data_IF_757864263853
#
_entry.id   IF_757864263853
#
_cell.length_a   1.000
_cell.length_b   1.000
_cell.length_c   1.000
_cell.angle_alpha   90.00
_cell.angle_beta   90.00
_cell.angle_gamma   90.00
#
_symmetry.space_group_name_H-M   'P 1'
#
loop_
_entity.id
_entity.type
_entity.pdbx_description
1 polymer ?
#
# COMPACT_ATOMS: atom_id res chain seq x y z
N UNK A 1 -3.53 -10.66 -15.05
CA UNK A 1 -3.69 -11.48 -14.05
C UNK A 1 -4.38 -10.52 -13.01
N UNK A 2 -5.83 -11.13 -12.28
CA UNK A 2 -6.61 -10.35 -11.72
C UNK A 2 -5.81 -9.99 -10.37
N UNK A 3 -5.33 -8.88 -10.72
CA UNK A 3 -4.45 -8.27 -9.12
C UNK A 3 -5.66 -7.78 -7.97
N UNK A 4 -5.92 -9.35 -6.94
CA UNK A 4 -6.22 -9.14 -5.62
C UNK A 4 -5.81 -8.01 -5.29
N UNK A 5 -6.84 -7.73 -3.98
CA UNK A 5 -6.13 -6.63 -2.78
C UNK A 5 -5.09 -7.52 -1.72
N UNK A 6 -5.02 -8.55 -1.78
CA UNK A 6 -4.30 -9.20 -0.64
C UNK A 6 -2.79 -9.63 -1.54
N UNK A 7 -2.65 -9.50 -2.80
CA UNK A 7 -1.65 -9.82 -3.46
C UNK A 7 -0.58 -8.90 -3.50
N UNK A 8 -1.53 -7.69 -3.78
CA UNK A 8 -1.01 -6.37 -4.00
C UNK A 8 -0.34 -5.81 -2.11
N UNK A 9 -1.24 -6.22 -1.43
CA UNK A 9 -0.40 -5.61 -0.13
C UNK A 9 0.62 -6.53 0.53
N UNK A 10 0.92 -8.02 0.13
CA UNK A 10 1.77 -9.03 0.42
C UNK A 10 2.95 -8.47 -0.50
N UNK A 11 2.89 -7.73 -1.91
CA UNK A 11 3.91 -7.08 -2.66
C UNK A 11 4.44 -5.89 -2.33
N UNK A 12 3.65 -5.11 -1.25
CA UNK A 12 3.96 -3.99 -0.99
C UNK A 12 4.95 -4.49 0.41
N UNK A 13 4.36 -5.29 1.30
CA UNK A 13 5.18 -5.64 2.45
C UNK A 13 6.58 -6.31 2.12
N UNK A 14 6.84 -6.74 0.74
CA UNK A 14 7.76 -7.34 0.35
C UNK A 14 9.15 -6.42 -0.11
N UNK A 15 8.18 -5.67 -0.60
CA UNK A 15 9.29 -4.34 -1.20
C UNK A 15 10.05 -3.75 0.01
N UNK A 16 8.71 -3.07 1.07
CA UNK A 16 9.35 -3.07 1.90
C UNK A 16 10.29 -3.46 2.69
N UNK A 17 9.99 -4.55 3.05
CA UNK A 17 10.46 -5.46 3.71
C UNK A 17 10.13 -5.49 5.60
N UNK A 18 8.67 -4.93 4.79
CA UNK A 18 7.57 -5.01 6.28
C UNK A 18 6.98 -6.16 6.83
N UNK A 19 6.77 -6.49 7.87
CA UNK A 19 6.30 -7.41 8.45
C UNK A 19 4.29 -6.57 8.30
N UNK A 20 3.94 -7.82 7.27
CA UNK A 20 2.48 -7.08 7.34
C UNK A 20 1.31 -8.08 7.20
N UNK A 21 0.75 -8.00 8.19
CA UNK A 21 -0.73 -9.19 8.24
C UNK A 21 -2.10 -8.99 7.40
N UNK A 22 -2.64 -9.31 6.04
CA UNK A 22 -3.33 -9.00 5.64
C UNK A 22 -4.54 -9.56 6.35
N UNK A 23 -5.56 -8.53 6.44
CA UNK A 23 -6.79 -9.44 7.43
C UNK A 23 -8.00 -8.75 5.84
N UNK A 24 -8.87 -10.25 5.46
CA UNK A 24 -9.92 -9.82 5.10
C UNK A 24 -11.11 -8.86 5.36
N UNK A 25 -11.80 -8.02 4.40
CA UNK A 25 -12.03 -7.29 4.55
C UNK A 25 -13.72 -7.97 5.44
N UNK A 26 -14.05 -7.70 6.82
CA UNK A 26 -15.21 -8.72 7.54
C UNK A 26 -16.06 -7.92 7.15
N UNK A 27 -16.64 -6.81 6.40
CA UNK A 27 -17.87 -5.98 6.26
C UNK A 27 -18.02 -6.40 4.66
N UNK A 28 -19.81 -7.36 4.49
CA UNK A 28 -19.86 -7.08 3.03
C UNK A 28 -20.30 -5.99 1.99
N UNK A 29 -20.20 -4.70 3.04
CA UNK A 29 -20.53 -3.68 2.00
C UNK A 29 -19.32 -2.43 2.82
N UNK A 30 -18.84 -1.10 2.38
CA UNK A 30 -18.55 -0.58 2.47
C UNK A 30 -19.19 0.40 3.03
N UNK A 31 -19.30 1.34 4.43
CA UNK A 31 -20.22 2.26 4.65
C UNK A 31 -19.02 3.76 5.27
N UNK A 32 -19.23 4.48 5.35
CA UNK A 32 -18.95 5.82 5.61
C UNK A 32 -18.16 5.78 7.16
N UNK A 33 -18.79 4.74 7.86
CA UNK A 33 -17.73 4.53 9.22
C UNK A 33 -16.56 3.78 9.03
N UNK A 34 -16.98 2.58 8.35
CA UNK A 34 -15.85 1.37 7.97
C UNK A 34 -14.58 1.88 7.33
N UNK A 35 -14.82 2.55 6.06
CA UNK A 35 -14.13 2.84 5.62
C UNK A 35 -12.88 4.46 6.36
N UNK A 36 -13.11 4.23 7.62
CA UNK A 36 -12.39 5.39 8.04
C UNK A 36 -11.13 4.54 8.42
N UNK A 37 -11.02 3.28 8.93
CA UNK A 37 -10.31 2.14 9.43
C UNK A 37 -9.44 2.47 7.94
N UNK A 38 -7.74 2.82 8.35
CA UNK A 38 -6.81 2.25 7.15
C UNK A 38 -6.65 1.11 6.88
N UNK A 39 -7.31 0.04 7.65
CA UNK A 39 -7.12 -1.77 7.41
C UNK A 39 -5.99 -2.33 7.35
N UNK A 40 -5.78 -2.96 6.24
CA UNK A 40 -4.49 -3.24 5.61
C UNK A 40 -3.54 -2.14 5.06
N UNK A 41 -3.77 -1.02 4.89
CA UNK A 41 -3.24 0.21 4.38
C UNK A 41 -1.85 0.41 5.20
N UNK A 42 -1.88 -0.18 6.54
CA UNK A 42 -0.71 0.36 7.34
C UNK A 42 0.43 -0.06 7.63
N UNK A 43 1.50 0.24 7.12
CA UNK A 43 2.82 -0.25 7.13
C UNK A 43 3.79 0.11 8.46
N UNK A 44 3.71 -0.61 9.46
CA UNK A 44 4.41 0.00 10.11
C UNK A 44 6.06 0.26 10.55
N UNK A 45 6.31 1.50 10.64
CA UNK A 45 7.47 2.07 10.31
C UNK A 45 7.73 2.41 9.42
N UNK A 46 6.79 2.65 8.09
CA UNK A 46 6.67 3.29 6.84
C UNK A 46 6.03 4.29 7.10
N UNK A 47 4.60 3.84 6.71
CA UNK A 47 3.43 4.45 7.01
C UNK A 47 2.39 3.95 6.11
N UNK A 48 1.25 4.72 5.17
CA UNK A 48 0.28 4.18 4.52
C UNK A 48 0.54 3.77 3.55
N UNK A 49 -0.14 3.30 2.36
CA UNK A 49 -0.44 2.97 1.47
C UNK A 49 -2.43 2.00 1.48
N UNK A 50 -3.00 3.15 0.31
CA UNK A 50 -4.41 2.55 0.58
C UNK A 50 -4.72 2.14 -0.69
N UNK A 51 -5.16 0.59 -0.43
CA UNK A 51 -5.97 0.81 -2.61
C UNK A 51 -7.45 0.79 -1.96
N UNK A 52 -7.73 2.04 -2.34
CA UNK A 52 -9.10 2.31 -2.66
C UNK A 52 -9.94 1.41 -3.88
N UNK A 53 -9.33 1.17 -5.10
CA UNK A 53 -9.79 0.29 -6.47
C UNK A 53 -8.79 0.45 -7.04
N UNK A 54 -8.75 -0.49 -7.75
CA UNK A 54 -7.89 -0.90 -9.31
C UNK A 54 -7.37 0.18 -9.90
N UNK A 55 -7.53 1.28 -10.26
CA UNK A 55 -7.26 2.70 -10.55
C UNK A 55 -7.57 3.82 -9.69
N UNK A 56 -7.12 3.22 -8.16
CA UNK A 56 -6.89 4.34 -7.40
C UNK A 56 -6.48 3.95 -5.94
N UNK A 57 -5.00 3.95 -5.99
CA UNK A 57 -3.98 3.58 -4.87
C UNK A 57 -3.39 5.07 -4.80
N UNK A 58 -3.81 5.33 -2.95
CA UNK A 58 -2.68 6.48 -2.19
C UNK A 58 -1.49 5.57 -1.71
N UNK A 59 -0.66 6.20 -1.96
CA UNK A 59 0.85 6.07 -1.33
C UNK A 59 1.09 7.12 -0.30
N UNK A 60 1.45 7.03 1.25
CA UNK A 60 1.85 7.96 1.98
C UNK A 60 3.17 7.49 2.92
N UNK A 61 3.98 7.44 2.32
CA UNK A 61 5.43 7.47 3.27
C UNK A 61 6.02 8.45 3.92
N UNK A 62 6.56 7.40 5.15
CA UNK A 62 8.00 8.92 5.58
C UNK A 62 9.21 7.98 5.49
N UNK A 63 9.12 6.69 5.49
CA UNK A 63 10.63 6.00 5.10
C UNK A 63 9.99 5.23 3.80
N UNK A 64 11.29 4.48 2.90
CA UNK A 64 12.96 4.90 3.30
C UNK A 64 13.25 6.55 3.11
N UNK A 65 12.06 7.35 2.17
CA UNK A 65 12.26 8.60 1.41
C UNK A 65 10.33 8.73 1.99
N UNK A 66 10.64 10.50 2.30
CA UNK A 66 8.94 10.63 1.55
C UNK A 66 8.12 10.78 0.56
N UNK A 67 7.13 10.11 0.70
CA UNK A 67 6.73 9.34 -0.94
C UNK A 67 4.72 10.05 -0.48
N UNK A 68 4.51 10.92 -1.00
CA UNK A 68 3.33 11.13 -0.96
C UNK A 68 2.43 11.12 -2.21
N UNK A 69 1.50 10.09 -2.89
CA UNK A 69 1.27 9.77 -4.42
C UNK A 69 0.13 9.20 -4.40
N UNK A 70 -0.27 9.67 -5.47
CA UNK A 70 -1.41 9.22 -5.97
C UNK A 70 -1.56 8.15 -7.24
N UNK A 71 -1.26 6.74 -7.11
CA UNK A 71 -1.60 5.80 -8.44
C UNK A 71 -2.82 5.75 -9.40
N UNK A 72 -2.74 5.62 -10.45
CA UNK A 72 -3.89 4.88 -11.19
C UNK A 72 -3.97 3.48 -11.52
N UNK A 73 -2.97 2.72 -11.22
CA UNK A 73 -2.65 1.03 -10.87
C UNK A 73 -1.89 0.88 -10.41
N UNK A 74 -1.90 -1.04 -9.70
CA UNK A 74 -1.41 -1.53 -9.27
C UNK A 74 0.63 -1.55 -9.55
N UNK A 75 0.43 -1.67 -10.93
CA UNK A 75 1.86 -1.53 -10.95
C UNK A 75 2.28 -0.35 -11.16
N UNK A 76 2.01 0.40 -10.99
CA UNK A 76 2.98 2.03 -10.69
C UNK A 76 2.80 2.29 -9.79
N UNK A 77 2.28 1.68 -8.56
CA UNK A 77 2.47 1.69 -7.11
C UNK A 77 3.32 1.28 -6.90
N UNK A 78 3.45 0.08 -7.32
CA UNK A 78 4.69 -0.94 -7.03
C UNK A 78 6.42 -0.30 -7.77
N UNK A 79 5.98 0.48 -8.75
CA UNK A 79 6.69 0.81 -9.46
C UNK A 79 7.56 2.20 -8.66
N UNK A 80 6.98 2.44 -7.68
CA UNK A 80 6.81 3.92 -7.02
C UNK A 80 7.76 2.83 -5.63
N UNK A 81 7.29 2.45 -4.77
CA UNK A 81 7.84 2.15 -3.91
C UNK A 81 9.08 1.08 -4.44
N UNK A 82 9.38 0.58 -5.22
CA UNK A 82 10.67 -0.25 -5.82
C UNK A 82 11.77 1.08 -5.39
N UNK A 83 11.46 2.20 -6.88
CA UNK A 83 12.17 3.65 -6.44
C UNK A 83 12.99 3.65 -5.65
N UNK A 84 11.55 3.73 -4.51
CA UNK A 84 11.46 4.65 -3.09
C UNK A 84 12.68 3.63 -2.32
N UNK A 85 12.77 2.33 -2.39
CA UNK A 85 13.70 1.59 -1.86
C UNK A 85 14.93 1.18 -2.19
N UNK A 86 15.30 2.09 -3.65
CA UNK A 86 16.56 1.68 -4.42
C UNK A 86 17.27 2.78 -4.10
N UNK A 87 16.43 4.23 -3.73
CA UNK A 87 17.09 5.62 -3.26
C UNK A 87 17.87 5.25 -1.73
N UNK A 88 16.99 4.38 -0.76
CA UNK A 88 17.56 4.59 0.58
C UNK A 88 18.59 3.63 0.87
N UNK A 89 18.96 2.79 -0.71
CA UNK A 89 20.12 1.70 -0.21
C UNK A 89 21.39 2.53 -0.93
N UNK A 90 21.33 3.34 -1.48
CA UNK A 90 22.12 4.67 -1.87
C UNK A 90 22.93 5.50 -1.10
N UNK A 91 22.24 5.91 -0.32
CA UNK A 91 22.46 6.68 0.67
C UNK A 91 22.63 6.35 2.02
#
# INVERSE_FOLDING_TARGET
MEFSKKTFYEECARILDAEHSYTPWPYGRITRWNNRAAGNGRFPGYGLIRMFGPHHIQIALRRPTELNLLCHSAEEALAALRTARLTQQRS
#
